data_IF_395994540059
#
_entry.id   IF_395994540059
#
_cell.length_a   1.000
_cell.length_b   1.000
_cell.length_c   1.000
_cell.angle_alpha   90.00
_cell.angle_beta   90.00
_cell.angle_gamma   90.00
#
_symmetry.space_group_name_H-M   'P 1'
#
loop_
_entity.id
_entity.type
_entity.pdbx_description
1 polymer ?
#
# COMPACT_ATOMS: atom_id res chain seq x y z
N UNK A 1 17.91 -8.49 14.81
CA UNK A 1 17.57 -9.23 13.57
C UNK A 1 16.78 -8.10 12.91
N UNK A 2 16.98 -8.30 11.78
CA UNK A 2 16.19 -7.16 10.61
C UNK A 2 14.93 -7.91 10.57
N UNK A 3 13.85 -8.31 10.97
CA UNK A 3 12.60 -9.47 10.29
C UNK A 3 11.65 -7.91 9.93
N UNK A 4 11.56 -8.97 8.57
CA UNK A 4 10.59 -8.26 7.47
C UNK A 4 9.24 -9.03 8.15
N UNK A 5 7.91 -7.88 8.64
CA UNK A 5 6.71 -8.17 8.69
C UNK A 5 5.94 -8.13 7.61
N UNK A 6 5.32 -8.55 6.74
CA UNK A 6 4.75 -8.60 5.61
C UNK A 6 3.28 -8.91 5.49
N UNK A 7 1.99 -7.89 4.74
CA UNK A 7 1.18 -7.96 4.99
C UNK A 7 1.03 -8.37 3.24
N UNK A 8 0.71 -9.57 2.74
CA UNK A 8 0.69 -9.53 0.97
C UNK A 8 -0.49 -9.80 0.25
N UNK A 9 -1.58 -9.75 1.61
CA UNK A 9 -3.11 -9.93 1.24
C UNK A 9 -3.55 -8.73 1.27
N UNK A 10 -4.02 -7.61 0.18
CA UNK A 10 -4.93 -6.41 0.81
C UNK A 10 -5.88 -5.99 -0.36
N UNK A 11 -7.12 -5.73 0.20
CA UNK A 11 -7.87 -5.12 -0.78
C UNK A 11 -8.14 -3.37 -0.56
N UNK A 12 -8.31 -2.41 -1.90
CA UNK A 12 -8.35 -1.21 -2.62
C UNK A 12 -9.53 -0.85 -1.65
N UNK A 13 -10.24 0.23 -1.82
CA UNK A 13 -11.71 0.96 -1.50
C UNK A 13 -12.39 0.53 -2.44
N UNK A 14 -12.03 0.32 -3.70
CA UNK A 14 -12.72 -0.18 -4.81
C UNK A 14 -13.06 -2.43 -5.15
N UNK A 15 -12.45 -2.77 -4.08
CA UNK A 15 -13.53 -3.89 -3.48
C UNK A 15 -14.22 -3.70 -2.81
N UNK A 16 -15.26 -4.45 -2.78
CA UNK A 16 -16.64 -4.68 -1.92
C UNK A 16 -16.72 -5.32 -0.95
N UNK A 17 -17.40 -4.66 0.18
CA UNK A 17 -17.38 -4.42 1.69
C UNK A 17 -16.39 -4.17 2.09
N UNK A 18 -15.66 -2.91 1.26
CA UNK A 18 -13.97 -2.75 1.80
C UNK A 18 -14.15 -1.36 2.35
N UNK A 19 -13.61 -1.07 3.65
CA UNK A 19 -14.12 0.82 3.74
C UNK A 19 -13.20 1.37 2.54
N UNK A 20 -14.23 2.50 2.62
CA UNK A 20 -14.02 3.95 1.48
C UNK A 20 -12.53 4.44 2.01
N UNK A 21 -12.03 4.40 2.84
CA UNK A 21 -10.96 4.69 3.76
C UNK A 21 -9.76 4.17 3.41
N UNK A 22 -10.02 2.88 3.01
CA UNK A 22 -8.54 2.48 2.29
C UNK A 22 -7.92 2.51 0.94
N UNK A 23 -6.95 3.78 1.57
CA UNK A 23 -6.37 4.30 0.49
C UNK A 23 -5.00 4.49 0.70
N UNK A 24 -3.71 4.44 0.11
CA UNK A 24 -2.41 4.27 0.18
C UNK A 24 -1.75 4.78 1.68
N UNK A 25 -2.16 6.24 2.03
CA UNK A 25 -1.69 6.98 2.82
C UNK A 25 -2.81 6.19 4.08
N UNK A 26 -3.70 6.07 4.29
CA UNK A 26 -4.28 5.34 6.03
C UNK A 26 -3.69 3.90 6.05
N UNK A 27 -3.50 3.07 4.70
CA UNK A 27 -2.67 1.44 4.82
C UNK A 27 -1.41 2.00 5.22
N UNK A 28 -0.36 3.02 4.99
CA UNK A 28 1.11 3.03 5.43
C UNK A 28 0.66 2.93 7.26
N UNK A 29 0.09 4.14 7.55
CA UNK A 29 -0.17 4.94 8.69
C UNK A 29 -0.60 3.73 9.70
N UNK A 30 -1.51 3.23 9.18
CA UNK A 30 -1.50 1.44 10.01
C UNK A 30 -0.52 0.54 10.23
N UNK A 31 -0.03 0.08 8.84
CA UNK A 31 0.81 -0.61 8.68
C UNK A 31 2.23 -0.22 9.53
N UNK A 32 2.41 1.12 9.89
CA UNK A 32 3.52 1.55 10.69
C UNK A 32 2.90 1.41 12.38
N UNK A 33 1.43 1.79 12.59
CA UNK A 33 0.73 1.20 13.73
C UNK A 33 1.22 -0.15 13.87
N UNK A 34 0.91 -1.23 12.96
CA UNK A 34 0.95 -2.32 13.61
C UNK A 34 2.27 -3.22 13.27
N UNK A 35 3.58 -2.42 12.94
CA UNK A 35 4.81 -3.00 13.11
C UNK A 35 4.92 -3.66 11.55
N UNK A 36 3.97 -2.70 10.25
CA UNK A 36 4.15 -3.66 9.50
C UNK A 36 4.93 -3.16 8.15
N UNK A 37 6.11 -3.71 7.82
CA UNK A 37 7.35 -2.94 7.11
C UNK A 37 7.40 -3.56 5.39
N UNK A 38 6.73 -4.37 5.33
CA UNK A 38 6.30 -4.46 3.51
C UNK A 38 4.19 -4.80 3.85
N UNK A 39 4.55 -4.52 2.34
CA UNK A 39 2.63 -4.22 2.11
C UNK A 39 2.51 -4.67 0.70
N UNK A 40 1.24 -5.57 0.79
CA UNK A 40 1.27 -5.98 -1.08
C UNK A 40 0.41 -4.06 -1.49
N UNK A 41 0.27 -4.01 -2.96
CA UNK A 41 -0.63 -3.09 -3.29
C UNK A 41 -2.38 -3.59 -3.22
N UNK A 42 -2.27 -5.05 -3.12
CA UNK A 42 -3.83 -5.35 -3.85
C UNK A 42 -4.26 -5.05 -4.75
N UNK A 43 -5.53 -5.39 -5.08
CA UNK A 43 -6.08 -5.35 -6.47
C UNK A 43 -5.56 -4.36 -7.60
N UNK A 44 -4.36 -4.80 -7.91
CA UNK A 44 -3.57 -4.08 -9.31
C UNK A 44 -3.97 -3.78 -10.13
N UNK A 45 -4.91 -4.97 -10.60
CA UNK A 45 -5.64 -5.24 -11.95
C UNK A 45 -7.02 -4.01 -12.07
N UNK A 46 -7.17 -3.34 -11.15
CA UNK A 46 -8.17 -2.35 -11.03
C UNK A 46 -7.79 -1.34 -11.69
N UNK A 47 -8.64 -0.95 -12.66
CA UNK A 47 -8.01 0.32 -13.73
C UNK A 47 -8.18 1.96 -12.85
N UNK A 48 -8.91 2.09 -11.73
CA UNK A 48 -8.81 3.54 -10.85
C UNK A 48 -7.68 2.91 -9.86
N UNK A 49 -7.98 2.17 -9.54
CA UNK A 49 -6.92 1.49 -8.14
C UNK A 49 -5.30 1.57 -8.74
N UNK A 50 -5.27 0.85 -10.02
CA UNK A 50 -3.82 0.85 -11.03
C UNK A 50 -3.67 2.44 -10.89
N UNK A 51 -4.48 3.59 -11.21
CA UNK A 51 -3.88 5.01 -11.54
C UNK A 51 -3.66 5.62 -10.26
N UNK A 52 -4.41 5.10 -9.03
CA UNK A 52 -4.00 5.68 -7.82
C UNK A 52 -2.70 5.00 -7.39
N UNK A 53 -1.94 3.82 -7.52
CA UNK A 53 -1.12 3.11 -7.73
C UNK A 53 0.42 4.14 -7.84
N UNK A 54 0.38 4.38 -9.02
CA UNK A 54 0.79 5.05 -10.52
C UNK A 54 1.07 6.23 -9.73
N UNK A 55 0.02 7.14 -9.54
CA UNK A 55 0.23 8.82 -8.91
C UNK A 55 0.78 8.83 -7.55
N UNK A 56 0.70 7.82 -6.50
CA UNK A 56 1.07 8.11 -5.14
C UNK A 56 2.49 6.86 -4.81
N UNK A 57 2.95 6.36 -5.67
CA UNK A 57 4.31 5.24 -5.72
C UNK A 57 5.32 5.66 -6.66
N UNK A 58 6.56 5.43 -5.96
CA UNK A 58 7.94 5.74 -6.86
C UNK A 58 8.22 4.21 -6.45
N UNK A 59 8.83 3.97 -7.72
CA UNK A 59 9.25 2.77 -8.10
C UNK A 59 10.71 2.90 -7.58
N UNK A 60 10.91 1.57 -6.32
CA UNK A 60 12.50 1.54 -6.46
C UNK A 60 13.35 0.39 -6.41
N UNK A 61 14.28 0.36 -6.88
CA UNK A 61 14.67 -0.77 -7.43
C UNK A 61 14.92 -1.88 -6.71
N UNK A 62 13.92 -3.13 -7.62
CA UNK A 62 13.96 -4.64 -7.29
C UNK A 62 13.06 -5.05 -6.33
N UNK A 63 11.46 -5.04 -6.08
CA UNK A 63 10.57 -5.81 -5.37
C UNK A 63 10.14 -4.61 -4.15
N UNK A 64 10.22 -3.73 -4.37
CA UNK A 64 9.26 -2.77 -3.69
C UNK A 64 8.95 -1.37 -3.93
N UNK A 65 7.92 -0.68 -4.01
CA UNK A 65 7.22 0.99 -4.72
C UNK A 65 7.33 1.43 -2.93
N UNK A 66 7.93 3.04 -3.20
CA UNK A 66 7.59 3.79 -1.50
C UNK A 66 6.44 5.07 -1.86
N UNK A 67 6.04 5.12 -0.84
CA UNK A 67 4.87 6.00 -1.13
C UNK A 67 5.86 7.84 -1.20
N UNK A 68 5.31 8.35 -2.07
CA UNK A 68 5.64 9.62 -2.81
C UNK A 68 5.60 10.67 -1.48
N UNK A 69 4.73 10.50 -0.22
CA UNK A 69 4.71 11.54 0.47
C UNK A 69 5.23 11.27 1.80
N UNK A 70 6.35 11.25 1.78
CA UNK A 70 7.42 11.08 2.78
C UNK A 70 6.78 12.18 3.68
N UNK A 71 5.92 11.75 4.80
CA UNK A 71 5.41 12.65 5.47
C UNK A 71 7.15 12.80 6.68
N UNK A 72 7.73 13.55 7.41
CA UNK A 72 8.83 14.44 7.38
C UNK A 72 8.86 12.88 9.17
#
# INVERSE_FOLDING_TARGET
>A
MNSIVADLHLHSKYSRAVSPKMTLPSIADYAKIKGINLLSTGDFTHPLWFEHLRSQLIEKKLVYIKLKIEVL
#
